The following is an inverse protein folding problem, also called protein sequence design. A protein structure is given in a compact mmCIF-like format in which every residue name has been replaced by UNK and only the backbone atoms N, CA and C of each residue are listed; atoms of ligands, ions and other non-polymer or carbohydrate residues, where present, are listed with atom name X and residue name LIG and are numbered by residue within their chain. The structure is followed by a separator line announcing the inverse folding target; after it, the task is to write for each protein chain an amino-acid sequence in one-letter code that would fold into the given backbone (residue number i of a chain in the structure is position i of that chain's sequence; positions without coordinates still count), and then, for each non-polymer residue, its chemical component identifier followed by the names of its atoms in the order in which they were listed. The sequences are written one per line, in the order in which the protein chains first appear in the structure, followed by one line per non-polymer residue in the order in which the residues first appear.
data_IF_939642161919
#
_entry.id   IF_939642161919
#
_cell.length_a   1.000
_cell.length_b   1.000
_cell.length_c   1.000
_cell.angle_alpha   90.00
_cell.angle_beta   90.00
_cell.angle_gamma   90.00
#
_symmetry.space_group_name_H-M   'P 1'
#
loop_
_entity.id
_entity.type
_entity.pdbx_description
1 polymer ?
#
# COMPACT_ATOMS: atom_id res chain seq x y z
N UNK A 1 -4.70 -17.67 17.28
CA UNK A 1 -4.54 -16.13 17.27
C UNK A 1 -4.71 -15.92 15.94
N UNK A 2 -5.81 -15.68 15.23
CA UNK A 2 -5.31 -14.87 13.83
C UNK A 2 -4.49 -13.34 14.04
N UNK A 3 -3.40 -13.02 13.69
CA UNK A 3 -2.82 -12.03 13.75
C UNK A 3 -3.73 -11.21 13.44
N UNK A 4 -4.14 -9.98 13.51
CA UNK A 4 -4.68 -8.61 13.31
C UNK A 4 -4.22 -8.68 11.76
N UNK A 5 -4.87 -9.25 10.37
CA UNK A 5 -4.44 -9.07 9.06
C UNK A 5 -4.36 -7.83 9.28
N UNK A 6 -3.34 -7.33 8.61
CA UNK A 6 -2.14 -6.19 8.70
C UNK A 6 -3.07 -4.88 7.51
N UNK A 7 -4.24 -4.41 8.47
CA UNK A 7 -5.42 -3.62 7.89
C UNK A 7 -4.44 -2.61 7.41
N UNK A 8 -4.16 -2.55 6.17
CA UNK A 8 -3.20 -1.53 4.96
C UNK A 8 -4.06 -0.24 4.69
N UNK A 9 -5.55 -0.48 4.75
CA UNK A 9 -7.01 0.50 4.59
C UNK A 9 -7.38 1.07 6.00
N UNK A 10 -7.61 1.80 6.50
CA UNK A 10 -8.30 2.19 7.56
C UNK A 10 -10.12 2.01 7.19
N UNK A 11 -10.60 1.73 8.13
CA UNK A 11 -12.11 1.87 8.08
C UNK A 11 -12.96 2.69 7.42
N UNK A 12 -12.21 4.62 7.55
CA UNK A 12 -12.84 5.31 6.57
C UNK A 12 -12.46 5.56 5.11
N UNK A 13 -11.27 5.18 4.21
CA UNK A 13 -10.44 4.44 3.71
C UNK A 13 -11.35 3.15 2.70
N UNK A 14 -12.02 2.32 3.43
CA UNK A 14 -12.67 0.84 2.60
C UNK A 14 -14.11 1.47 2.70
N UNK A 15 -14.52 2.30 3.21
CA UNK A 15 -15.79 2.90 3.21
C UNK A 15 -15.98 3.76 1.81
N UNK A 16 -15.27 4.61 1.57
CA UNK A 16 -14.91 5.50 0.56
C UNK A 16 -14.34 4.51 -0.66
N UNK A 17 -13.67 3.33 -0.69
CA UNK A 17 -14.08 2.32 -2.19
C UNK A 17 -15.32 1.05 -1.74
N UNK A 18 -16.04 1.68 -1.02
CA UNK A 18 -17.49 0.83 -0.71
C UNK A 18 -18.36 1.38 -1.50
N UNK A 19 -18.49 3.26 -1.18
CA UNK A 19 -19.43 3.65 -1.88
C UNK A 19 -19.04 4.41 -3.09
N UNK A 20 -17.98 3.66 -3.80
CA UNK A 20 -17.56 4.20 -5.34
C UNK A 20 -18.42 2.86 -5.97
N UNK A 21 -19.13 3.56 -7.39
CA UNK A 21 -19.43 3.37 -8.36
C UNK A 21 -18.32 2.62 -8.98
N UNK A 22 -18.01 1.10 -8.35
CA UNK A 22 -16.91 0.01 -8.83
C UNK A 22 -17.53 -0.56 -8.45
N UNK A 23 -16.94 -1.87 -9.98
CA UNK A 23 -18.00 -3.31 -10.02
C UNK A 23 -16.60 -3.94 -9.18
N UNK A 24 -17.37 -5.19 -8.33
CA UNK A 24 -15.94 -5.79 -7.10
C UNK A 24 -14.66 -5.87 -7.62
N UNK A 25 -14.34 -6.18 -8.97
CA UNK A 25 -13.24 -6.41 -9.36
C UNK A 25 -12.52 -5.52 -8.67
N UNK A 26 -12.88 -4.06 -9.65
CA UNK A 26 -11.96 -2.65 -9.44
C UNK A 26 -12.26 -1.90 -7.96
N UNK A 27 -13.27 -2.66 -7.06
CA UNK A 27 -13.10 -2.70 -5.85
C UNK A 27 -11.71 -3.02 -5.13
N UNK A 28 -11.37 -4.20 -5.30
CA UNK A 28 -10.75 -5.05 -4.63
C UNK A 28 -8.76 -4.06 -5.52
N UNK A 29 -9.03 -4.29 -6.85
CA UNK A 29 -7.81 -2.77 -7.33
C UNK A 29 -7.46 -1.91 -6.72
N UNK A 30 -8.97 -1.52 -6.49
CA UNK A 30 -8.23 -0.17 -5.46
C UNK A 30 -7.96 0.02 -4.29
N UNK A 31 -8.27 -1.10 -3.78
CA UNK A 31 -7.69 -1.45 -2.09
C UNK A 31 -6.19 -1.59 -2.79
N UNK A 32 -5.79 -2.86 -3.31
CA UNK A 32 -4.81 -3.25 -3.70
C UNK A 32 -3.62 -1.91 -3.88
N UNK A 33 -4.06 -0.89 -4.94
CA UNK A 33 -3.26 0.24 -5.21
C UNK A 33 -3.22 0.74 -4.29
N UNK A 34 -4.44 1.66 -3.48
CA UNK A 34 -3.99 2.53 -2.10
C UNK A 34 -3.03 2.22 -0.83
N UNK A 35 -3.29 0.49 -0.85
CA UNK A 35 -2.00 -0.03 0.30
C UNK A 35 -0.59 0.08 -0.27
N UNK A 36 -0.69 -0.50 -1.54
CA UNK A 36 0.85 -0.24 -2.49
C UNK A 36 1.20 1.29 -2.40
N UNK A 37 0.69 2.06 -2.71
CA UNK A 37 0.86 3.53 -2.52
C UNK A 37 1.55 3.86 -1.03
N UNK A 38 0.67 3.34 0.35
CA UNK A 38 1.41 3.78 1.69
C UNK A 38 2.43 3.09 1.45
N UNK A 39 2.52 1.78 1.18
CA UNK A 39 3.62 1.19 1.35
C UNK A 39 4.71 1.77 0.72
N UNK A 40 4.99 2.11 -0.63
CA UNK A 40 5.75 3.39 -1.42
C UNK A 40 6.01 4.30 -0.65
N UNK A 41 5.73 5.19 0.17
CA UNK A 41 5.42 6.47 0.67
C UNK A 41 6.47 5.79 2.13
N UNK A 42 6.38 5.10 2.49
CA UNK A 42 7.12 4.38 3.68
C UNK A 42 8.58 4.03 3.45
N UNK A 43 8.22 3.23 2.24
CA UNK A 43 9.57 3.27 1.65
C UNK A 43 10.69 4.58 1.48
N UNK A 44 9.94 5.23 0.93
CA UNK A 44 10.37 6.47 0.43
C UNK A 44 10.95 7.43 1.55
N UNK A 45 10.04 7.10 2.66
CA UNK A 45 10.95 8.09 3.49
C UNK A 45 11.63 7.03 4.61
N UNK A 46 12.03 6.20 4.58
CA UNK A 46 13.49 5.42 5.40
C UNK A 46 14.22 5.27 4.38
N UNK A 47 13.60 5.57 2.70
CA UNK A 47 15.50 5.51 2.08
C UNK A 47 15.57 6.95 1.79
N UNK A 48 14.78 8.31 2.89
CA UNK A 48 15.43 9.39 2.49
C UNK A 48 15.26 9.75 1.31
N UNK A 49 14.45 9.64 0.31
CA UNK A 49 14.01 9.98 -1.34
C UNK A 49 13.09 10.33 -1.77
N UNK A 50 12.39 11.58 -2.46
CA UNK A 50 11.02 12.04 -2.69
C UNK A 50 10.53 10.44 -3.12
N UNK A 51 9.27 10.03 -3.28
CA UNK A 51 8.35 9.03 -3.45
C UNK A 51 8.48 9.23 -5.05
N UNK A 52 8.23 10.20 -5.75
CA UNK A 52 9.32 10.09 -7.52
C UNK A 52 10.10 9.48 -7.89
N UNK A 53 11.27 9.81 -6.56
CA UNK A 53 12.69 9.35 -6.81
C UNK A 53 13.00 7.92 -6.82
N UNK A 54 12.08 7.17 -6.53
CA UNK A 54 11.76 5.84 -5.91
C UNK A 54 12.32 5.20 -6.84
N UNK A 55 13.55 4.30 -6.80
CA UNK A 55 13.31 2.99 -7.24
C UNK A 55 12.92 1.72 -7.43
N UNK A 56 13.10 0.85 -8.34
CA UNK A 56 12.78 -0.79 -8.26
C UNK A 56 13.93 -1.21 -7.26
N UNK A 57 14.85 -0.81 -7.68
CA UNK A 57 16.03 -1.63 -6.84
C UNK A 57 16.05 -0.87 -5.41
N UNK A 58 15.59 0.38 -4.92
CA UNK A 58 15.55 0.57 -3.54
C UNK A 58 13.96 0.06 -2.80
N UNK A 59 13.02 -0.35 -3.40
CA UNK A 59 12.12 -0.82 -3.47
C UNK A 59 12.51 -2.57 -3.13
N UNK A 60 13.21 -3.27 -4.05
CA UNK A 60 13.62 -4.55 -3.94
C UNK A 60 14.38 -5.17 -2.67
N UNK A 61 15.56 -3.87 -2.39
CA UNK A 61 16.55 -3.74 -1.49
C UNK A 61 15.72 -3.88 -0.20
N UNK A 62 14.34 -2.93 -0.09
CA UNK A 62 13.87 -2.54 1.64
C UNK A 62 12.82 -4.39 1.95
N UNK A 63 12.88 -4.75 0.58
CA UNK A 63 11.81 -5.81 0.68
C UNK A 63 12.88 -7.01 1.07
N UNK A 64 13.85 -7.45 1.03
CA UNK A 64 14.95 -7.87 1.27
C UNK A 64 15.89 -7.46 2.31
N UNK A 65 15.50 -6.38 3.13
CA UNK A 65 16.18 -6.25 4.62
C UNK A 65 15.06 -6.95 5.84
N UNK A 66 14.61 -7.89 5.39
CA UNK A 66 13.43 -8.41 6.60
C UNK A 66 13.13 -9.80 6.29
N UNK A 67 14.27 -10.22 4.66
CA UNK A 67 14.26 -11.47 4.71
C UNK A 67 15.03 -12.50 5.39
#
# INVERSE_FOLDING_TARGET
MQQPSEQFLTLEESAKVDAALLSSPEKFLARLTMSSLKLLKHIAQESDVAIEDLTPQQVIAWFEKDG
#
